data_IF_332083821672
#
_entry.id   IF_332083821672
#
_cell.length_a   1.000
_cell.length_b   1.000
_cell.length_c   1.000
_cell.angle_alpha   90.00
_cell.angle_beta   90.00
_cell.angle_gamma   90.00
#
_symmetry.space_group_name_H-M   'P 1'
#
loop_
_entity.id
_entity.type
_entity.pdbx_description
1 polymer ?
#
# COMPACT_ATOMS: atom_id res chain seq x y z
N UNK A 1 6.90 -24.97 6.62
CA UNK A 1 6.98 -23.12 7.12
C UNK A 1 5.74 -22.46 5.50
N UNK A 2 5.45 -22.80 4.58
CA UNK A 2 4.37 -22.35 3.62
C UNK A 2 3.43 -21.60 4.32
N UNK A 3 2.35 -22.68 4.27
CA UNK A 3 1.25 -22.64 4.95
C UNK A 3 1.03 -21.53 6.05
N UNK A 4 1.86 -21.26 6.77
CA UNK A 4 1.79 -20.35 8.33
C UNK A 4 1.80 -19.00 8.08
N UNK A 5 2.27 -18.98 6.77
CA UNK A 5 2.86 -17.59 5.97
C UNK A 5 1.48 -17.58 5.13
N UNK A 6 0.54 -18.17 5.05
CA UNK A 6 -0.46 -17.77 4.64
C UNK A 6 -1.49 -17.23 5.06
N UNK A 7 -1.37 -17.06 6.44
CA UNK A 7 -1.60 -16.26 7.91
C UNK A 7 -1.63 -15.18 8.17
N UNK A 8 -0.33 -15.05 8.20
CA UNK A 8 0.92 -14.11 8.60
C UNK A 8 1.64 -13.00 7.92
N UNK A 9 2.10 -11.91 8.02
CA UNK A 9 3.04 -11.45 7.20
C UNK A 9 4.51 -11.70 7.34
N UNK A 10 4.35 -11.60 8.74
CA UNK A 10 5.73 -12.09 9.41
C UNK A 10 5.74 -12.50 10.52
N UNK A 11 6.87 -13.30 11.24
CA UNK A 11 6.90 -13.90 12.39
C UNK A 11 7.90 -12.79 13.33
N UNK A 12 7.27 -12.62 14.33
CA UNK A 12 8.40 -12.16 15.51
C UNK A 12 8.65 -12.96 16.54
N UNK A 13 10.40 -12.44 17.14
CA UNK A 13 10.83 -13.43 18.08
C UNK A 13 11.84 -13.09 18.53
N UNK A 14 12.27 -13.42 19.59
CA UNK A 14 13.47 -12.51 20.57
C UNK A 14 14.83 -13.29 19.53
N UNK A 15 15.86 -11.78 19.37
CA UNK A 15 16.91 -12.20 18.64
C UNK A 15 17.82 -13.19 19.43
N UNK A 16 17.82 -13.20 19.86
CA UNK A 16 18.81 -14.24 21.28
C UNK A 16 17.93 -15.06 22.81
N UNK A 17 17.33 -15.62 23.21
CA UNK A 17 16.99 -16.16 24.59
C UNK A 17 17.77 -15.21 25.88
N UNK A 18 18.83 -14.69 25.68
CA UNK A 18 19.69 -13.77 26.96
C UNK A 18 21.40 -13.57 26.12
N UNK A 19 21.55 -12.40 27.25
CA UNK A 19 23.24 -12.69 27.07
C UNK A 19 24.01 -13.23 28.25
N UNK A 20 25.12 -13.85 28.04
CA UNK A 20 25.90 -14.36 28.42
C UNK A 20 27.18 -13.38 28.97
N UNK A 21 27.91 -13.35 30.34
CA UNK A 21 28.79 -12.95 30.05
C UNK A 21 30.16 -14.08 30.25
N UNK A 22 31.43 -13.11 29.41
CA UNK A 22 32.29 -13.98 28.81
C UNK A 22 32.97 -14.84 29.66
N UNK A 23 32.93 -14.97 30.98
CA UNK A 23 33.06 -15.74 31.93
C UNK A 23 32.15 -17.20 31.65
N UNK A 24 31.12 -17.00 31.89
CA UNK A 24 29.83 -18.12 31.28
C UNK A 24 30.42 -18.58 30.41
N UNK A 25 30.87 -17.95 29.55
CA UNK A 25 30.84 -18.72 27.88
C UNK A 25 32.03 -19.36 27.81
N UNK A 26 33.26 -19.23 28.61
CA UNK A 26 34.73 -19.42 29.02
C UNK A 26 34.25 -21.09 29.15
N UNK A 27 33.38 -20.74 30.46
CA UNK A 27 33.58 -22.16 31.08
C UNK A 27 32.33 -23.40 30.49
N UNK A 28 31.34 -23.04 29.72
CA UNK A 28 30.82 -23.88 28.95
C UNK A 28 30.35 -23.29 27.37
N UNK A 29 31.15 -23.47 26.62
CA UNK A 29 31.38 -23.22 24.86
C UNK A 29 30.45 -23.44 23.97
N UNK A 30 29.75 -25.20 24.50
CA UNK A 30 28.52 -25.65 23.93
C UNK A 30 27.39 -25.69 23.94
N UNK A 31 27.12 -25.46 25.14
CA UNK A 31 25.99 -25.46 25.23
C UNK A 31 25.28 -24.14 25.16
N UNK A 32 25.94 -22.74 25.41
CA UNK A 32 25.87 -21.84 25.86
C UNK A 32 25.92 -21.27 23.78
N UNK A 33 26.72 -21.59 23.40
CA UNK A 33 26.25 -21.46 22.23
C UNK A 33 25.09 -22.01 21.36
N UNK A 34 24.73 -23.11 21.91
CA UNK A 34 23.77 -23.69 21.28
C UNK A 34 22.57 -22.96 21.74
N UNK A 35 22.22 -22.43 22.66
CA UNK A 35 20.93 -22.12 23.91
C UNK A 35 21.05 -20.60 22.44
N UNK A 36 22.02 -19.80 22.50
CA UNK A 36 22.49 -18.70 21.18
C UNK A 36 21.21 -19.02 20.01
N UNK A 37 21.40 -20.02 19.48
CA UNK A 37 20.90 -20.54 18.39
C UNK A 37 19.46 -20.88 18.24
N UNK A 38 18.60 -20.86 19.36
CA UNK A 38 17.32 -21.82 19.76
C UNK A 38 16.42 -20.74 18.25
N UNK A 39 16.46 -19.65 18.41
CA UNK A 39 15.48 -18.71 17.87
C UNK A 39 15.89 -18.45 16.32
N UNK A 40 17.52 -19.37 15.56
CA UNK A 40 17.70 -18.52 14.60
C UNK A 40 17.99 -19.81 13.34
N UNK A 41 18.60 -21.13 13.93
CA UNK A 41 19.50 -21.79 13.04
C UNK A 41 18.33 -22.26 12.26
N UNK A 42 16.70 -22.25 12.08
CA UNK A 42 15.86 -22.23 11.20
C UNK A 42 15.93 -21.65 9.88
N UNK A 43 16.43 -20.32 9.95
CA UNK A 43 15.84 -19.47 9.09
C UNK A 43 16.49 -19.88 7.58
N UNK A 44 17.53 -20.11 7.60
CA UNK A 44 18.61 -20.44 6.41
C UNK A 44 17.98 -21.80 5.93
N UNK A 45 17.78 -22.77 6.31
CA UNK A 45 17.19 -24.02 6.16
C UNK A 45 15.84 -24.09 5.25
N UNK A 46 15.13 -22.83 5.80
CA UNK A 46 13.93 -22.52 5.18
C UNK A 46 13.52 -21.56 4.21
N UNK A 47 14.56 -21.09 3.57
CA UNK A 47 14.89 -20.03 2.74
C UNK A 47 14.12 -18.93 2.87
N UNK A 48 13.93 -18.20 4.28
CA UNK A 48 13.48 -17.49 5.30
C UNK A 48 14.70 -16.08 5.24
N UNK A 49 13.71 -14.58 4.73
CA UNK A 49 14.48 -13.66 5.54
C UNK A 49 14.33 -13.17 6.47
N UNK A 50 15.25 -12.39 7.22
CA UNK A 50 15.48 -12.03 8.80
C UNK A 50 15.56 -10.86 8.98
N UNK A 51 15.24 -9.78 9.91
CA UNK A 51 15.60 -8.31 10.40
C UNK A 51 16.00 -8.36 11.77
N UNK A 52 16.96 -8.31 12.07
CA UNK A 52 16.72 -7.99 13.67
C UNK A 52 16.69 -6.49 13.89
N UNK A 53 16.26 -6.23 15.02
CA UNK A 53 15.89 -4.89 15.51
C UNK A 53 15.92 -4.83 16.90
N UNK A 54 16.41 -3.33 17.39
CA UNK A 54 16.40 -2.99 18.65
C UNK A 54 15.29 -3.13 19.26
N UNK A 55 14.91 -3.85 20.83
CA UNK A 55 13.53 -3.57 21.18
C UNK A 55 13.76 -3.19 22.53
N UNK A 56 14.40 -2.66 22.99
CA UNK A 56 14.88 -1.64 24.25
C UNK A 56 15.76 -2.40 25.22
N UNK A 57 15.64 -2.24 26.30
CA UNK A 57 16.98 -2.90 27.22
C UNK A 57 16.36 -3.40 28.26
N UNK A 58 17.33 -4.42 28.65
CA UNK A 58 16.35 -5.50 30.04
C UNK A 58 17.09 -4.17 31.22
N UNK A 59 16.27 -4.67 32.51
CA UNK A 59 16.94 -4.45 33.79
C UNK A 59 17.62 -4.24 33.98
N UNK A 60 18.86 -4.82 33.87
CA UNK A 60 20.32 -4.59 33.94
C UNK A 60 21.15 -3.40 32.76
N UNK A 61 20.38 -2.74 31.89
CA UNK A 61 20.46 -1.77 31.03
C UNK A 61 21.47 -2.81 29.50
N UNK A 62 21.68 -3.87 29.31
CA UNK A 62 21.78 -4.55 28.35
C UNK A 62 20.62 -4.18 27.39
N UNK A 63 20.92 -4.11 26.01
CA UNK A 63 19.83 -4.20 24.75
C UNK A 63 19.38 -4.96 24.74
N UNK A 64 18.43 -5.33 24.19
CA UNK A 64 17.51 -6.46 23.52
C UNK A 64 17.30 -6.58 22.22
N UNK A 65 16.63 -7.38 21.66
CA UNK A 65 16.58 -7.39 20.16
C UNK A 65 15.37 -8.38 19.84
N UNK A 66 14.50 -7.76 19.01
CA UNK A 66 13.73 -8.73 18.31
C UNK A 66 14.25 -9.30 16.66
N UNK A 67 13.54 -10.43 16.35
CA UNK A 67 14.05 -10.58 14.71
C UNK A 67 12.72 -11.04 13.97
N UNK A 68 12.49 -10.33 13.28
CA UNK A 68 11.46 -9.73 12.01
C UNK A 68 11.96 -11.16 11.00
N UNK A 69 10.96 -12.06 10.98
CA UNK A 69 11.12 -13.46 9.75
C UNK A 69 10.15 -13.19 8.55
N UNK A 70 10.18 -13.39 7.68
CA UNK A 70 9.59 -13.89 6.71
C UNK A 70 9.88 -14.91 5.43
N UNK A 71 9.01 -15.04 4.46
CA UNK A 71 9.81 -15.67 3.28
C UNK A 71 10.43 -15.14 2.69
N UNK A 72 11.56 -15.63 1.69
CA UNK A 72 12.53 -14.55 1.08
C UNK A 72 11.77 -13.87 0.10
N UNK A 73 12.70 -13.01 -0.46
CA UNK A 73 12.26 -11.43 -1.29
C UNK A 73 11.18 -10.79 -0.28
N UNK A 74 11.12 -10.92 0.78
CA UNK A 74 9.91 -10.01 1.28
C UNK A 74 10.98 -9.25 2.52
N UNK A 75 12.41 -8.80 2.14
CA UNK A 75 13.05 -7.77 2.94
C UNK A 75 12.55 -6.26 3.08
N UNK A 76 12.18 -5.76 2.17
CA UNK A 76 11.80 -4.84 1.73
C UNK A 76 10.19 -4.20 2.32
N UNK A 77 9.58 -5.41 2.83
CA UNK A 77 8.18 -5.59 3.91
C UNK A 77 8.77 -5.01 5.52
N UNK A 78 10.09 -6.19 5.71
CA UNK A 78 10.73 -6.31 6.83
C UNK A 78 11.14 -4.71 7.13
N UNK A 79 11.70 -4.07 6.41
CA UNK A 79 12.44 -2.59 6.39
C UNK A 79 11.31 -2.06 6.71
N UNK A 80 10.42 -1.31 5.76
CA UNK A 80 9.12 -0.64 6.30
C UNK A 80 8.53 -1.52 7.58
N UNK A 81 8.62 -2.60 8.07
CA UNK A 81 7.98 -2.41 9.40
C UNK A 81 9.01 -2.25 10.51
N UNK A 82 10.45 -2.46 10.20
CA UNK A 82 11.43 -1.83 10.95
C UNK A 82 11.51 -0.22 11.22
N UNK A 83 11.15 0.45 10.37
CA UNK A 83 11.16 1.76 10.33
C UNK A 83 9.96 2.46 10.87
N UNK A 84 8.74 1.62 11.24
CA UNK A 84 7.63 1.68 11.46
C UNK A 84 8.01 1.70 13.33
N UNK A 85 8.41 0.70 13.36
CA UNK A 85 9.22 0.06 14.62
C UNK A 85 10.17 1.20 15.26
N UNK A 86 10.73 1.16 14.60
CA UNK A 86 12.19 2.13 15.01
C UNK A 86 11.79 3.64 15.23
N UNK A 87 10.78 4.43 14.57
CA UNK A 87 10.09 5.83 15.01
C UNK A 87 9.31 5.66 16.03
N UNK A 88 8.71 4.80 16.61
CA UNK A 88 7.99 4.42 17.31
C UNK A 88 8.95 4.05 18.89
N UNK A 89 9.82 3.55 19.10
CA UNK A 89 11.23 3.23 19.90
C UNK A 89 11.70 4.37 20.63
N UNK A 90 12.69 5.25 19.02
CA UNK A 90 13.36 6.00 19.29
C UNK A 90 14.07 5.75 20.81
N UNK A 91 15.13 4.42 19.97
CA UNK A 91 15.72 3.65 21.05
C UNK A 91 17.21 4.41 20.17
N UNK A 92 18.32 5.24 21.21
CA UNK A 92 19.65 5.02 21.06
C UNK A 92 20.45 4.40 19.97
N UNK A 93 21.22 4.83 18.79
CA UNK A 93 21.93 4.32 18.04
C UNK A 93 22.61 3.47 18.60
N UNK A 94 23.06 2.22 18.94
CA UNK A 94 24.51 1.58 19.55
C UNK A 94 24.27 1.97 20.55
N UNK A 95 25.80 2.32 21.09
CA UNK A 95 26.14 2.66 22.34
C UNK A 95 26.72 4.37 22.67
N UNK A 96 25.91 5.24 21.58
CA UNK A 96 25.44 6.49 21.76
C UNK A 96 24.33 6.91 22.56
N UNK A 97 24.41 8.32 22.66
CA UNK A 97 23.22 8.83 23.17
C UNK A 97 21.82 9.51 21.72
N UNK A 98 22.60 9.28 20.52
CA UNK A 98 21.83 9.59 19.16
C UNK A 98 20.73 9.01 19.49
N UNK A 99 19.70 9.62 18.60
CA UNK A 99 18.17 8.80 17.94
C UNK A 99 18.44 8.35 16.68
N UNK A 100 17.72 8.15 16.08
CA UNK A 100 17.88 7.97 14.67
C UNK A 100 16.35 8.83 14.42
N UNK A 101 17.12 10.13 13.70
CA UNK A 101 16.09 11.30 13.37
C UNK A 101 16.23 11.08 11.68
N UNK A 102 15.36 10.86 11.07
CA UNK A 102 15.23 10.77 9.61
C UNK A 102 14.75 11.79 9.52
N UNK A 103 15.36 12.96 8.52
CA UNK A 103 14.28 13.87 7.97
C UNK A 103 14.23 13.24 6.28
N UNK A 104 14.53 12.72 5.84
CA UNK A 104 13.49 11.84 4.65
C UNK A 104 13.01 10.77 4.78
N UNK A 105 11.32 11.43 4.32
CA UNK A 105 10.27 10.85 3.89
C UNK A 105 10.94 9.62 2.48
N UNK A 106 11.87 8.97 2.69
CA UNK A 106 12.23 7.87 2.25
C UNK A 106 11.02 7.51 1.13
N UNK A 107 10.11 7.56 0.32
CA UNK A 107 8.78 7.03 -0.39
C UNK A 107 9.18 5.22 0.02
N UNK A 108 8.17 4.91 1.23
CA UNK A 108 8.01 3.34 1.27
C UNK A 108 8.61 2.63 0.12
N UNK A 109 9.48 2.09 0.29
CA UNK A 109 10.16 1.19 -0.62
C UNK A 109 8.77 0.06 -0.53
N UNK A 110 7.95 0.30 -1.41
CA UNK A 110 6.97 -0.49 -1.56
C UNK A 110 6.71 -1.39 -2.87
N UNK A 111 7.52 -2.45 -2.81
CA UNK A 111 6.87 -3.83 -3.14
C UNK A 111 5.46 -3.88 -3.58
N UNK A 112 4.98 -3.16 -3.49
CA UNK A 112 3.66 -3.21 -3.72
C UNK A 112 2.91 -4.55 -5.10
N UNK A 113 2.89 -5.55 -4.83
CA UNK A 113 2.49 -6.12 -5.31
C UNK A 113 0.96 -5.73 -5.84
N UNK A 114 0.42 -4.86 -5.27
CA UNK A 114 -0.75 -3.95 -5.88
C UNK A 114 -0.51 -2.31 -6.18
N UNK A 115 -0.97 -2.06 -7.64
CA UNK A 115 -1.73 -0.81 -7.74
C UNK A 115 -2.30 -0.15 -7.14
N UNK A 116 -2.56 0.96 -6.23
CA UNK A 116 -3.84 1.79 -6.27
C UNK A 116 -4.24 2.48 -6.89
N UNK A 117 -5.49 2.12 -7.41
CA UNK A 117 -6.24 2.89 -8.88
C UNK A 117 -7.46 3.21 -8.14
N UNK A 118 -7.77 4.84 -8.60
CA UNK A 118 -9.27 5.30 -8.45
C UNK A 118 -9.92 5.54 -9.82
N UNK A 119 -11.32 4.65 -9.23
CA UNK A 119 -12.12 4.61 -10.21
C UNK A 119 -13.63 5.49 -9.44
N UNK A 120 -13.75 6.48 -10.76
CA UNK A 120 -15.11 7.48 -10.43
C UNK A 120 -16.42 7.01 -11.54
N UNK A 121 -16.41 5.71 -12.41
CA UNK A 121 -17.02 5.76 -13.22
C UNK A 121 -17.96 4.27 -13.09
N UNK A 122 -17.90 4.07 -14.64
CA UNK A 122 -18.44 2.20 -14.88
C UNK A 122 -17.49 1.63 -13.75
N UNK A 123 -16.74 1.65 -13.05
CA UNK A 123 -16.14 0.79 -12.37
C UNK A 123 -15.83 0.87 -10.81
N UNK A 124 -17.02 1.81 -10.21
CA UNK A 124 -17.59 1.96 -9.34
C UNK A 124 -17.88 0.70 -8.28
N UNK A 125 -18.19 0.05 -7.07
CA UNK A 125 -18.40 -1.06 -6.63
C UNK A 125 -20.23 -0.97 -6.80
N UNK A 126 -20.41 -2.70 -7.67
CA UNK A 126 -21.98 -2.64 -8.30
C UNK A 126 -22.14 -1.69 -9.76
N UNK A 127 -21.12 -1.10 -10.08
CA UNK A 127 -21.44 -0.62 -11.55
C UNK A 127 -21.13 -1.36 -12.22
N UNK A 128 -21.54 -1.35 -13.77
CA UNK A 128 -21.06 -2.53 -14.71
C UNK A 128 -20.23 -2.68 -15.63
N UNK A 129 -19.41 -2.06 -15.10
CA UNK A 129 -17.41 -2.67 -15.34
C UNK A 129 -16.81 -3.14 -13.83
N UNK A 130 -17.38 -2.96 -12.91
CA UNK A 130 -16.30 -3.26 -11.37
C UNK A 130 -16.20 -4.74 -11.74
N UNK A 131 -16.77 -5.72 -12.47
CA UNK A 131 -16.45 -6.68 -12.88
C UNK A 131 -15.16 -6.94 -13.43
N UNK A 132 -14.40 -6.40 -14.26
CA UNK A 132 -13.20 -5.96 -14.51
C UNK A 132 -11.75 -5.99 -13.66
N UNK A 133 -12.55 -4.88 -12.22
CA UNK A 133 -11.46 -4.98 -10.93
C UNK A 133 -11.60 -6.33 -10.53
N UNK A 134 -12.62 -6.64 -9.88
CA UNK A 134 -13.12 -7.87 -9.39
C UNK A 134 -12.51 -9.33 -9.98
N UNK A 135 -12.32 -9.59 -11.57
CA UNK A 135 -11.81 -10.94 -11.97
C UNK A 135 -9.64 -10.90 -11.56
N UNK A 136 -9.36 -9.58 -11.63
CA UNK A 136 -8.21 -9.25 -11.35
C UNK A 136 -7.71 -9.56 -9.99
N UNK A 137 -8.74 -9.51 -8.98
CA UNK A 137 -8.40 -10.25 -7.57
C UNK A 137 -7.97 -8.41 -6.84
N UNK A 138 -8.74 -7.77 -7.68
CA UNK A 138 -8.81 -6.32 -6.80
C UNK A 138 -9.80 -6.19 -5.50
N UNK A 139 -9.03 -5.39 -5.03
CA UNK A 139 -9.82 -5.65 -3.59
C UNK A 139 -9.76 -3.81 -3.34
N UNK A 140 -11.09 -3.10 -2.53
CA UNK A 140 -11.30 -1.70 -2.34
C UNK A 140 -10.63 -1.44 -1.17
N UNK A 141 -9.93 -0.38 -1.47
CA UNK A 141 -9.26 0.32 0.15
C UNK A 141 -10.93 1.28 0.49
N UNK A 142 -10.36 2.24 -0.02
CA UNK A 142 -11.81 3.48 0.18
C UNK A 142 -12.36 3.75 -0.67
N UNK A 143 -13.45 4.45 0.07
CA UNK A 143 -14.83 5.58 -0.55
C UNK A 143 -14.34 6.94 -0.10
N UNK A 144 -13.54 7.57 -1.50
CA UNK A 144 -13.32 9.31 -0.69
C UNK A 144 -13.44 10.03 -2.05
N UNK A 145 -13.02 10.84 -2.53
CA UNK A 145 -13.01 12.02 -2.93
C UNK A 145 -11.55 12.57 -3.80
N UNK A 146 -11.68 13.36 -4.95
CA UNK A 146 -10.27 13.84 -5.05
C UNK A 146 -10.17 14.72 -4.77
N UNK A 147 -9.02 15.83 -5.01
CA UNK A 147 -9.08 17.15 -4.33
C UNK A 147 -10.01 18.47 -5.33
N UNK A 148 -10.14 19.88 -4.91
CA UNK A 148 -10.99 20.21 -5.47
C UNK A 148 -10.38 20.64 -6.72
N UNK A 149 -9.59 20.04 -7.34
CA UNK A 149 -8.72 20.65 -8.86
C UNK A 149 -9.65 19.45 -10.27
N UNK A 150 -10.28 18.84 -10.24
CA UNK A 150 -11.21 18.62 -10.63
C UNK A 150 -12.43 18.39 -11.61
N UNK A 151 -12.36 18.22 -12.81
CA UNK A 151 -14.17 18.83 -13.58
C UNK A 151 -14.48 17.62 -13.88
N UNK A 152 -15.80 17.24 -13.98
CA UNK A 152 -16.44 15.84 -14.75
C UNK A 152 -17.08 15.89 -15.64
N UNK A 153 -16.90 14.86 -16.40
CA UNK A 153 -18.42 14.95 -17.70
C UNK A 153 -19.01 13.37 -17.89
N UNK A 154 -19.73 14.09 -18.30
CA UNK A 154 -20.08 12.91 -19.09
C UNK A 154 -20.38 12.77 -20.34
N UNK A 155 -19.26 11.48 -20.66
CA UNK A 155 -18.63 11.49 -22.20
C UNK A 155 -19.96 11.00 -23.09
N UNK A 156 -20.29 11.49 -24.00
CA UNK A 156 -20.65 10.91 -25.57
C UNK A 156 -20.63 9.70 -26.20
N UNK A 157 -21.80 8.98 -26.03
CA UNK A 157 -21.25 7.57 -26.93
C UNK A 157 -21.53 5.93 -26.08
N UNK A 158 -21.38 4.74 -26.54
CA UNK A 158 -21.08 4.00 -25.93
C UNK A 158 -22.42 3.17 -25.78
N UNK A 159 -22.51 1.82 -25.19
CA UNK A 159 -23.58 1.34 -24.59
C UNK A 159 -23.51 0.97 -23.80
N UNK A 160 -22.34 1.46 -22.99
CA UNK A 160 -22.51 1.93 -21.13
C UNK A 160 -21.78 3.09 -21.57
N UNK A 161 -22.56 4.45 -20.45
CA UNK A 161 -22.24 5.74 -20.16
C UNK A 161 -21.19 5.50 -18.97
N UNK A 162 -20.53 6.01 -19.29
CA UNK A 162 -18.93 6.89 -18.43
C UNK A 162 -18.77 8.24 -18.34
N UNK A 163 -18.33 8.30 -17.30
CA UNK A 163 -17.48 9.78 -16.85
C UNK A 163 -16.44 10.15 -17.53
N UNK A 164 -15.76 11.15 -17.76
CA UNK A 164 -14.42 11.44 -18.01
C UNK A 164 -13.92 12.66 -17.00
N UNK A 165 -13.01 12.38 -16.53
CA UNK A 165 -12.31 13.27 -15.40
C UNK A 165 -11.31 14.11 -15.90
N UNK A 166 -10.85 15.43 -15.57
CA UNK A 166 -9.68 16.31 -16.39
C UNK A 166 -9.68 17.37 -15.28
N UNK A 167 -8.60 17.94 -14.84
CA UNK A 167 -7.40 18.46 -13.57
C UNK A 167 -7.83 19.83 -14.30
N UNK A 168 -8.20 20.41 -13.39
CA UNK A 168 -8.79 22.52 -13.59
C UNK A 168 -8.55 22.42 -13.00
N UNK A 169 -7.52 23.37 -12.40
CA UNK A 169 -7.03 24.33 -11.10
C UNK A 169 -8.02 24.97 -10.30
N UNK A 170 -8.32 25.85 -11.73
CA UNK A 170 -9.24 27.18 -11.61
C UNK A 170 -10.82 26.89 -11.68
N UNK A 171 -11.37 25.95 -12.00
CA UNK A 171 -12.71 25.52 -12.36
C UNK A 171 -13.08 24.14 -11.61
N UNK A 172 -12.02 23.41 -10.86
CA UNK A 172 -12.27 22.17 -10.63
C UNK A 172 -13.22 22.07 -9.21
N UNK A 173 -13.74 20.68 -8.95
CA UNK A 173 -14.63 20.63 -7.55
C UNK A 173 -14.20 18.96 -6.94
N UNK A 174 -14.25 18.73 -6.08
CA UNK A 174 -14.24 17.42 -5.39
C UNK A 174 -15.26 16.39 -6.06
N UNK A 175 -14.39 15.40 -6.20
CA UNK A 175 -15.35 14.23 -7.05
C UNK A 175 -15.21 12.92 -6.38
N UNK A 176 -16.31 12.65 -6.29
CA UNK A 176 -15.97 10.85 -5.21
C UNK A 176 -15.76 9.92 -6.17
N UNK A 177 -14.70 9.28 -5.44
CA UNK A 177 -13.54 8.03 -6.32
C UNK A 177 -13.69 6.60 -5.08
N UNK A 178 -13.85 5.81 -5.90
CA UNK A 178 -13.44 4.85 -5.06
C UNK A 178 -11.85 3.97 -5.47
N UNK A 179 -11.00 3.78 -4.37
CA UNK A 179 -9.44 3.50 -4.60
C UNK A 179 -9.42 1.93 -4.20
N UNK A 180 -9.19 0.87 -5.17
CA UNK A 180 -8.96 -0.11 -5.44
C UNK A 180 -7.68 -0.42 -5.47
N UNK A 181 -6.89 -1.77 -4.78
CA UNK A 181 -5.65 -2.08 -4.99
C UNK A 181 -5.88 -3.08 -5.79
N UNK A 182 -5.01 -3.08 -6.74
CA UNK A 182 -5.18 -4.01 -8.13
C UNK A 182 -3.93 -4.78 -8.34
N UNK A 183 -3.82 -6.08 -8.45
CA UNK A 183 -2.30 -6.38 -8.60
C UNK A 183 -1.46 -5.90 -9.81
N UNK A 184 0.09 -6.17 -9.66
CA UNK A 184 0.48 -5.32 -10.47
C UNK A 184 0.61 -5.64 -11.44
N UNK A 185 0.46 -7.29 -11.37
CA UNK A 185 0.64 -8.09 -12.70
C UNK A 185 -0.46 -8.04 -13.22
N UNK A 186 -1.60 -7.97 -13.48
CA UNK A 186 -2.88 -7.43 -13.78
C UNK A 186 -3.12 -6.34 -14.15
N UNK A 187 -2.26 -5.50 -13.65
CA UNK A 187 -2.34 -3.35 -14.23
C UNK A 187 -1.86 -3.62 -16.01
N UNK A 188 -1.56 -4.23 -16.70
CA UNK A 188 -1.55 -4.42 -17.95
C UNK A 188 -2.38 -4.79 -19.09
N UNK A 189 -3.41 -5.58 -17.80
CA UNK A 189 -4.05 -6.36 -19.09
C UNK A 189 -5.38 -5.75 -18.45
N UNK A 190 -5.31 -4.77 -17.41
CA UNK A 190 -6.61 -3.73 -16.93
C UNK A 190 -6.07 -2.33 -17.99
N UNK A 191 -5.24 -1.83 -17.93
CA UNK A 191 -5.13 -0.50 -18.71
C UNK A 191 -5.46 -1.01 -20.14
N UNK A 192 -4.79 -2.39 -21.41
CA UNK A 192 -5.58 -2.55 -22.75
C UNK A 192 -6.78 -2.59 -22.55
N UNK A 193 -7.42 -2.65 -21.79
CA UNK A 193 -8.77 -3.09 -21.51
C UNK A 193 -9.66 -1.78 -21.69
N UNK A 194 -9.01 -0.77 -21.25
CA UNK A 194 -9.84 0.95 -21.21
C UNK A 194 -9.51 1.49 -22.88
N UNK A 195 -10.87 1.90 -23.58
CA UNK A 195 -11.23 2.10 -24.92
C UNK A 195 -10.84 3.64 -24.78
N UNK A 196 -9.98 4.37 -25.70
CA UNK A 196 -10.23 5.72 -26.73
C UNK A 196 -11.81 6.48 -26.27
N UNK A 197 -12.17 7.64 -25.52
CA UNK A 197 -10.87 8.73 -25.01
C UNK A 197 -10.71 8.37 -23.55
N UNK A 198 -10.57 7.22 -23.18
CA UNK A 198 -9.65 7.02 -21.50
C UNK A 198 -8.84 6.85 -21.39
N UNK A 199 -8.01 6.84 -20.30
CA UNK A 199 -6.59 6.83 -20.09
C UNK A 199 -6.48 6.61 -18.59
N UNK A 200 -5.58 6.04 -17.95
CA UNK A 200 -4.81 6.12 -16.79
C UNK A 200 -3.69 6.99 -16.72
N UNK A 201 -4.38 8.27 -15.48
CA UNK A 201 -3.18 9.32 -15.41
C UNK A 201 -2.81 9.10 -13.93
N UNK A 202 -2.79 10.09 -13.20
CA UNK A 202 -2.48 10.56 -11.81
C UNK A 202 -3.54 11.13 -11.14
N UNK A 203 -4.30 10.87 -10.32
CA UNK A 203 -5.09 11.43 -9.32
C UNK A 203 -4.61 11.89 -8.02
N UNK A 204 -4.99 13.20 -7.63
CA UNK A 204 -4.37 13.88 -6.15
C UNK A 204 -5.87 13.24 -5.58
N UNK A 205 -6.07 12.92 -4.28
CA UNK A 205 -6.69 12.84 -3.37
C UNK A 205 -6.97 13.98 -2.37
N UNK A 206 -7.91 14.09 -1.94
CA UNK A 206 -8.22 15.23 -0.78
C UNK A 206 -7.40 15.05 0.46
N UNK A 207 -6.84 13.94 0.33
CA UNK A 207 -5.68 13.90 2.08
C UNK A 207 -4.41 14.55 0.52
N UNK A 208 -4.56 14.92 -0.29
CA UNK A 208 -3.32 15.11 -0.68
C UNK A 208 -2.07 14.14 -1.60
N UNK A 209 -2.45 12.80 -0.71
CA UNK A 209 -2.05 12.02 -1.88
C UNK A 209 -2.59 11.59 -3.35
N UNK A 210 -1.35 10.85 -4.22
CA UNK A 210 -1.34 10.81 -5.89
C UNK A 210 -1.44 8.94 -5.52
N UNK A 211 -2.78 8.98 -6.54
CA UNK A 211 -2.85 7.79 -7.09
C UNK A 211 -3.05 7.27 -8.11
N UNK A 212 -2.99 6.19 -9.10
CA UNK A 212 -3.35 5.85 -10.40
C UNK A 212 -4.52 6.02 -10.56
N UNK A 213 -4.99 6.71 -11.29
CA UNK A 213 -6.66 6.93 -11.76
C UNK A 213 -7.41 7.09 -13.73
N UNK A 214 -8.24 6.78 -13.16
CA UNK A 214 -9.04 7.07 -14.90
C UNK A 214 -8.91 8.68 -15.01
N UNK A 215 -8.62 8.88 -16.48
CA UNK A 215 -8.59 10.46 -16.97
C UNK A 215 -9.08 10.31 -18.39
N UNK A 216 -9.86 11.61 -18.55
CA UNK A 216 -9.86 11.22 -20.02
C UNK A 216 -9.11 12.85 -21.35
N UNK A 217 -8.93 12.56 -22.34
CA UNK A 217 -8.31 13.09 -23.03
C UNK A 217 -8.87 14.79 -23.16
N UNK A 218 -8.09 15.36 -23.60
CA UNK A 218 -9.25 17.22 -23.62
C UNK A 218 -9.89 17.14 -24.65
N UNK A 219 -9.96 16.62 -25.90
CA UNK A 219 -11.19 16.75 -26.71
C UNK A 219 -12.14 15.50 -26.49
N UNK A 220 -12.54 14.87 -25.37
CA UNK A 220 -13.41 14.18 -25.17
C UNK A 220 -14.29 14.67 -24.38
N UNK A 221 -14.00 15.98 -24.04
CA UNK A 221 -15.14 17.10 -23.30
C UNK A 221 -15.66 17.76 -24.37
N UNK A 222 -15.24 17.96 -25.08
CA UNK A 222 -15.78 18.57 -26.21
C UNK A 222 -17.46 18.02 -26.93
N UNK A 223 -18.71 18.96 -26.34
CA UNK A 223 -19.94 18.37 -26.67
C UNK A 223 -20.36 17.53 -25.31
N UNK A 224 -19.50 17.04 -24.44
CA UNK A 224 -19.77 16.59 -23.24
C UNK A 224 -20.80 17.25 -22.59
N UNK A 225 -21.65 16.33 -21.48
CA UNK A 225 -22.29 16.97 -20.38
C UNK A 225 -21.34 17.09 -18.89
N UNK A 226 -21.27 18.51 -18.66
CA UNK A 226 -20.56 18.92 -17.39
C UNK A 226 -21.41 18.63 -16.11
N UNK A 227 -21.03 17.69 -15.40
CA UNK A 227 -21.84 17.11 -14.00
C UNK A 227 -20.80 17.25 -13.22
N UNK A 228 -20.08 18.42 -13.22
CA UNK A 228 -19.00 18.61 -11.95
C UNK A 228 -19.96 18.77 -10.81
N UNK A 229 -20.85 19.80 -10.76
CA UNK A 229 -22.02 19.93 -10.04
C UNK A 229 -22.84 18.88 -9.16
N UNK A 230 -22.26 17.93 -9.72
CA UNK A 230 -23.04 16.65 -8.90
C UNK A 230 -21.55 15.93 -8.22
N UNK A 231 -20.69 15.60 -8.32
CA UNK A 231 -19.72 15.32 -7.52
C UNK A 231 -19.88 14.15 -7.76
N UNK A 232 -20.64 12.76 -8.42
CA UNK A 232 -20.63 11.79 -8.33
C UNK A 232 -20.85 10.99 -9.39
N UNK A 233 -20.36 9.84 -10.15
CA UNK A 233 -21.36 9.43 -11.29
C UNK A 233 -22.51 8.65 -10.88
N UNK A 234 -22.69 8.07 -9.61
CA UNK A 234 -23.45 7.39 -8.90
C UNK A 234 -25.28 8.26 -9.14
N UNK A 235 -24.75 9.69 -8.51
CA UNK A 235 -26.14 10.46 -8.18
C UNK A 235 -26.47 10.86 -10.23
N UNK A 236 -25.59 11.10 -10.69
CA UNK A 236 -25.93 11.42 -11.88
C UNK A 236 -26.51 9.92 -12.44
N UNK A 237 -26.02 8.57 -12.37
CA UNK A 237 -27.22 7.85 -13.29
C UNK A 237 -28.21 7.77 -12.66
N UNK A 238 -28.36 7.84 -10.92
CA UNK A 238 -29.87 8.46 -10.42
C UNK A 238 -30.59 9.49 -10.58
N UNK A 239 -30.36 10.11 -10.95
CA UNK A 239 -30.47 11.83 -12.32
C UNK A 239 -31.48 10.88 -13.63
N UNK A 240 -30.40 10.50 -14.04
CA UNK A 240 -31.04 10.16 -15.49
C UNK A 240 -32.03 8.85 -15.53
N UNK A 241 -31.55 7.53 -14.43
CA UNK A 241 -33.02 6.71 -13.82
C UNK A 241 -34.50 7.56 -13.29
N UNK A 242 -34.79 8.61 -13.10
CA UNK A 242 -35.35 9.21 -12.59
C UNK A 242 -36.13 10.24 -13.34
N UNK A 243 -35.43 10.66 -14.73
CA UNK A 243 -36.50 11.20 -15.64
C UNK A 243 -36.77 9.80 -17.08
N UNK A 244 -36.95 9.10 -16.45
CA UNK A 244 -37.44 7.77 -17.50
C UNK A 244 -38.55 7.34 -16.87
#
# INVERSE_FOLDING_TARGET
>A
AERLFWEIDFLLSPTAPRSYLIAELLEDPVQLNSNMGFYTNYMNLLDLCGLAIPAGFMSNGIPFGVTLVAPRFKEANLLSQALGWERKQQLPMGASSETYSNKNDFAAVSNREDIAVAVCGAHLEGMPLNWQLSERGAKLISATSTSENYRFYALPGGPVKRPGLIRDEQHGCSIHVEVWSLPAKEFGSFVAAIPFPLGIGKLELEDGSWVSGFVCEGMAIEGAEDISALGSWRKYIDELQSRI
#
